data_IF_270930763625
#
_entry.id   IF_270930763625
#
_cell.length_a   1.000
_cell.length_b   1.000
_cell.length_c   1.000
_cell.angle_alpha   90.00
_cell.angle_beta   90.00
_cell.angle_gamma   90.00
#
_symmetry.space_group_name_H-M   'P 1'
#
loop_
_entity.id
_entity.type
_entity.pdbx_description
1 polymer ?
#
# COMPACT_ATOMS: atom_id res chain seq x y z
N UNK A 1 9.30 3.34 -21.14
CA UNK A 1 9.12 2.89 -20.41
C UNK A 1 10.56 3.37 -19.97
N UNK A 2 9.62 4.31 -18.55
CA UNK A 2 10.29 5.04 -17.44
C UNK A 2 11.12 4.65 -16.08
N UNK A 3 11.67 4.73 -15.86
CA UNK A 3 11.94 4.75 -14.36
C UNK A 3 11.06 5.28 -13.63
N UNK A 4 10.82 4.83 -12.42
CA UNK A 4 10.10 5.61 -10.90
C UNK A 4 11.40 5.82 -9.89
N UNK A 5 11.77 6.70 -9.39
CA UNK A 5 12.30 7.09 -8.20
C UNK A 5 11.21 7.11 -6.84
N UNK A 6 11.51 6.14 -6.30
CA UNK A 6 10.50 5.92 -4.91
C UNK A 6 10.86 7.49 -3.97
N UNK A 7 11.47 7.74 -3.85
CA UNK A 7 12.18 9.36 -3.14
C UNK A 7 11.28 11.00 -3.88
N UNK A 8 11.22 10.70 -4.94
CA UNK A 8 10.72 11.89 -6.09
C UNK A 8 9.10 11.72 -6.27
N UNK A 9 8.56 10.03 -5.73
CA UNK A 9 7.04 9.82 -6.04
C UNK A 9 6.88 10.34 -4.96
N UNK A 10 7.32 10.05 -3.59
CA UNK A 10 6.82 10.54 -2.48
C UNK A 10 6.47 11.77 -1.90
N UNK A 11 7.73 12.62 -2.77
CA UNK A 11 7.70 13.98 -2.61
C UNK A 11 6.65 14.94 -3.95
N UNK A 12 6.18 13.90 -4.83
CA UNK A 12 5.19 14.71 -5.11
C UNK A 12 3.33 15.02 -4.91
N UNK A 13 3.44 14.58 -3.87
CA UNK A 13 2.16 13.99 -2.90
C UNK A 13 2.03 14.06 -1.66
N UNK A 14 1.27 14.77 -0.38
CA UNK A 14 1.82 15.38 0.88
C UNK A 14 -0.15 14.52 1.22
N UNK A 15 -0.84 13.74 0.56
CA UNK A 15 -1.92 13.25 1.08
C UNK A 15 -1.43 11.96 1.95
N UNK A 16 -2.53 12.03 2.99
CA UNK A 16 -2.31 10.63 4.03
C UNK A 16 -3.13 9.75 3.69
N UNK A 17 -3.18 8.31 3.43
CA UNK A 17 -4.44 7.31 3.30
C UNK A 17 -4.70 7.11 1.45
N UNK A 18 -3.95 7.99 1.25
CA UNK A 18 -4.23 7.86 -0.45
C UNK A 18 -3.33 7.14 -1.21
N UNK A 19 -3.55 5.64 -1.32
CA UNK A 19 -2.51 5.26 -2.07
C UNK A 19 -2.61 5.87 -3.68
N UNK A 20 -1.33 5.91 -4.19
CA UNK A 20 -0.90 5.96 -5.57
C UNK A 20 -0.46 5.14 -6.45
N UNK A 21 -1.05 4.94 -7.82
CA UNK A 21 -0.59 4.01 -8.46
C UNK A 21 1.25 4.17 -9.47
N UNK A 22 1.95 3.68 -9.07
CA UNK A 22 3.26 3.87 -9.53
C UNK A 22 3.58 3.37 -10.81
N UNK A 23 3.32 1.82 -10.53
CA UNK A 23 3.66 1.13 -11.92
C UNK A 23 2.57 0.01 -11.92
N UNK A 24 2.43 -0.85 -12.81
CA UNK A 24 1.22 -1.98 -12.97
C UNK A 24 2.50 -3.46 -13.80
N UNK A 25 1.97 -4.54 -13.51
CA UNK A 25 2.61 -5.59 -13.79
C UNK A 25 2.02 -6.87 -13.46
N UNK A 26 1.70 -7.84 -14.28
CA UNK A 26 1.29 -9.25 -14.68
C UNK A 26 -0.64 -8.66 -13.81
N UNK A 27 -1.27 -7.73 -14.03
CA UNK A 27 -2.06 -7.60 -13.23
C UNK A 27 -1.70 -7.08 -11.58
N UNK A 28 -0.66 -6.73 -11.39
CA UNK A 28 -0.79 -6.53 -10.14
C UNK A 28 -0.30 -4.87 -10.07
N UNK A 29 -0.98 -4.18 -9.11
CA UNK A 29 -0.17 -2.59 -8.74
C UNK A 29 1.04 -2.64 -8.08
N UNK A 30 1.90 -1.64 -7.90
CA UNK A 30 2.83 -1.02 -7.42
C UNK A 30 2.24 0.47 -6.99
N UNK A 31 1.92 0.46 -5.71
CA UNK A 31 1.30 1.67 -5.21
C UNK A 31 1.93 2.05 -4.21
N UNK A 32 2.24 3.49 -3.61
CA UNK A 32 2.57 4.08 -3.01
C UNK A 32 1.95 4.90 -1.59
N UNK A 33 1.99 5.07 -0.99
CA UNK A 33 1.25 5.79 0.72
C UNK A 33 2.44 6.08 1.62
N UNK A 34 1.57 7.23 1.77
CA UNK A 34 2.08 8.10 3.28
C UNK A 34 1.09 7.79 4.59
N UNK A 35 1.21 7.20 5.56
CA UNK A 35 0.58 6.65 6.93
C UNK A 35 0.56 7.47 7.86
N UNK A 36 0.06 8.12 8.88
CA UNK A 36 0.14 8.65 10.28
C UNK A 36 -1.95 8.48 10.86
N UNK A 37 -1.07 7.78 12.10
CA UNK A 37 -2.03 7.15 12.61
C UNK A 37 -2.21 5.92 12.87
N UNK A 38 -3.53 5.57 12.69
CA UNK A 38 -3.96 3.79 13.23
C UNK A 38 -4.97 3.96 11.91
N UNK A 39 -4.93 2.87 11.63
CA UNK A 39 -5.62 2.19 10.03
C UNK A 39 -7.15 1.77 10.94
N UNK A 40 -7.92 0.94 10.30
CA UNK A 40 -9.16 0.63 10.30
C UNK A 40 -8.35 -1.34 10.60
N UNK A 41 -9.23 -2.31 11.16
CA UNK A 41 -8.78 -3.15 11.17
C UNK A 41 -9.70 -4.18 10.07
N UNK A 42 -8.93 -4.48 9.26
CA UNK A 42 -9.47 -4.98 7.80
C UNK A 42 -8.83 -6.55 7.07
N UNK A 43 -9.39 -7.24 6.49
CA UNK A 43 -8.67 -8.31 5.85
C UNK A 43 -9.21 -8.04 4.73
N UNK A 44 -8.50 -8.62 3.45
CA UNK A 44 -8.94 -8.76 2.26
C UNK A 44 -9.29 -10.22 1.95
N UNK A 45 -10.08 -10.71 1.32
CA UNK A 45 -10.66 -12.19 1.10
C UNK A 45 -9.86 -12.71 0.08
N UNK A 46 -9.50 -12.40 -1.12
CA UNK A 46 -9.14 -13.15 -2.13
C UNK A 46 -7.41 -12.77 -2.42
N UNK A 47 -7.18 -11.14 -1.63
CA UNK A 47 -6.16 -11.11 -1.81
C UNK A 47 -4.53 -11.03 -0.93
N UNK A 48 -3.71 -11.28 -0.89
CA UNK A 48 -2.72 -11.38 -0.44
C UNK A 48 -1.90 -9.43 -0.48
N UNK A 49 -1.39 -8.88 0.48
CA UNK A 49 -0.90 -7.91 0.38
C UNK A 49 0.25 -7.28 0.62
N UNK A 50 1.30 -6.55 0.30
CA UNK A 50 2.44 -6.85 0.58
C UNK A 50 2.91 -5.60 1.26
N UNK A 51 3.38 -5.04 2.32
CA UNK A 51 3.95 -3.86 2.51
C UNK A 51 5.48 -3.55 2.55
N UNK A 52 6.10 -2.74 2.12
CA UNK A 52 7.73 -2.45 2.07
C UNK A 52 7.59 -1.09 2.47
N UNK A 53 8.36 -1.05 3.89
CA UNK A 53 8.45 0.40 4.06
C UNK A 53 9.87 0.79 3.55
N UNK A 54 9.60 2.42 3.21
CA UNK A 54 10.62 3.00 2.43
C UNK A 54 11.74 3.93 3.15
N UNK A 55 10.42 4.63 4.25
CA UNK A 55 10.85 5.26 5.26
C UNK A 55 9.86 5.52 6.32
N UNK A 56 10.64 5.72 7.67
CA UNK A 56 9.77 5.59 9.02
C UNK A 56 9.67 4.19 9.71
N UNK A 57 8.54 3.51 9.98
CA UNK A 57 8.40 2.91 11.09
C UNK A 57 6.89 2.21 11.13
N UNK A 58 6.95 1.36 10.63
CA UNK A 58 5.03 0.88 10.44
C UNK A 58 4.83 -0.20 11.67
N UNK A 59 4.08 -0.43 12.62
CA UNK A 59 3.35 -1.19 13.52
C UNK A 59 2.57 -1.98 12.58
N UNK A 60 2.60 -3.29 12.49
CA UNK A 60 1.33 -3.91 11.89
C UNK A 60 0.92 -5.00 13.37
N UNK A 61 -0.41 -4.46 13.60
CA UNK A 61 -1.20 -5.18 14.57
C UNK A 61 -1.77 -6.60 13.87
N UNK A 62 -1.84 -8.07 14.13
CA UNK A 62 -2.70 -8.87 14.01
C UNK A 62 -3.28 -9.23 15.74
N UNK A 63 -4.33 -9.87 15.49
CA UNK A 63 -5.30 -10.36 16.86
C UNK A 63 -4.31 -10.99 17.41
N UNK A 64 -3.48 -12.12 17.46
CA UNK A 64 -2.53 -12.39 18.00
C UNK A 64 -0.94 -12.30 18.46
N UNK A 65 -0.69 -11.42 17.56
CA UNK A 65 0.75 -10.55 17.67
C UNK A 65 1.10 -9.20 17.08
N UNK A 66 2.18 -8.36 17.28
CA UNK A 66 2.27 -7.26 16.74
C UNK A 66 3.52 -7.41 15.85
N UNK A 67 3.75 -7.15 14.68
CA UNK A 67 4.99 -6.92 13.93
C UNK A 67 5.32 -5.10 13.78
N UNK A 68 7.05 -5.07 14.39
CA UNK A 68 7.53 -3.87 13.72
C UNK A 68 8.17 -3.59 12.18
N UNK A 69 7.82 -2.90 11.26
CA UNK A 69 8.82 -2.63 10.15
C UNK A 69 9.50 -1.12 10.45
N UNK A 70 10.76 -1.64 10.08
CA UNK A 70 11.79 -0.07 9.82
C UNK A 70 12.00 0.16 8.17
N UNK A 71 12.22 1.11 7.78
CA UNK A 71 12.86 1.32 6.60
C UNK A 71 13.82 0.39 5.90
N UNK A 72 13.01 -0.71 4.56
CA UNK A 72 14.03 -1.70 4.34
C UNK A 72 12.99 -3.09 4.64
N UNK A 73 12.05 -3.35 5.38
CA UNK A 73 11.97 -3.92 5.80
C UNK A 73 10.62 -4.39 4.99
N UNK A 74 10.27 -5.64 4.71
CA UNK A 74 8.71 -5.78 3.95
C UNK A 74 7.85 -6.85 4.78
N UNK A 75 6.85 -6.87 4.53
CA UNK A 75 5.82 -8.02 5.51
C UNK A 75 4.71 -8.24 4.71
N UNK A 76 4.40 -9.54 4.05
CA UNK A 76 3.73 -9.73 3.11
C UNK A 76 2.28 -10.55 4.13
N UNK A 77 1.15 -9.41 4.02
CA UNK A 77 0.01 -10.39 5.17
C UNK A 77 -1.07 -10.92 4.00
N UNK A 78 -1.13 -12.70 4.12
CA UNK A 78 -1.95 -13.50 3.69
C UNK A 78 -3.17 -12.97 3.73
N UNK A 79 -4.26 -13.11 2.23
CA UNK A 79 -5.75 -13.13 2.10
C UNK A 79 -6.01 -14.14 3.39
N UNK A 80 -7.09 -13.20 4.08
CA UNK A 80 -8.04 -13.53 4.99
C UNK A 80 -7.65 -13.47 6.72
N UNK A 81 -5.90 -12.90 7.00
CA UNK A 81 -5.96 -11.98 7.61
C UNK A 81 -6.44 -10.94 7.98
N UNK A 82 -6.87 -10.73 9.10
CA UNK A 82 -6.95 -9.55 9.80
C UNK A 82 -6.13 -8.74 10.37
N UNK A 83 -5.78 -7.63 10.18
CA UNK A 83 -4.79 -6.69 10.59
C UNK A 83 -5.00 -5.26 10.38
N UNK A 84 -3.93 -4.63 11.38
CA UNK A 84 -4.19 -2.90 11.29
C UNK A 84 -2.93 -2.44 11.36
N UNK A 85 -2.41 -1.58 10.38
CA UNK A 85 -1.79 -0.46 10.28
C UNK A 85 -1.65 0.46 11.17
N UNK A 86 -0.87 0.62 11.87
CA UNK A 86 -0.74 2.15 12.53
C UNK A 86 1.20 2.62 13.15
N UNK A 87 0.86 4.04 12.50
CA UNK A 87 1.84 4.49 12.37
C UNK A 87 2.09 5.80 13.19
N UNK A 88 2.99 5.74 14.31
CA UNK A 88 3.35 6.73 15.54
C UNK A 88 3.66 8.42 14.85
N UNK A 89 4.27 7.59 14.01
CA UNK A 89 5.04 8.79 13.17
C UNK A 89 4.80 8.72 11.04
N UNK A 90 4.78 9.65 10.86
CA UNK A 90 4.82 9.12 9.33
C UNK A 90 5.34 8.19 9.00
N UNK A 91 4.80 7.55 7.93
CA UNK A 91 5.33 6.30 7.30
C UNK A 91 5.12 6.28 5.69
N UNK A 92 6.55 6.73 5.22
CA UNK A 92 5.98 6.31 3.50
C UNK A 92 6.51 4.37 3.01
N UNK A 93 5.19 3.66 2.65
CA UNK A 93 4.83 2.29 2.27
C UNK A 93 4.83 2.59 1.02
N UNK A 94 5.86 1.22 0.32
CA UNK A 94 5.06 0.63 -1.06
C UNK A 94 4.25 -0.61 -0.37
N UNK A 95 3.02 -0.38 -1.21
CA UNK A 95 2.54 -1.45 -1.39
C UNK A 95 2.52 -2.11 -2.57
N UNK A 96 1.86 -4.02 -2.88
CA UNK A 96 1.88 -4.28 -3.84
C UNK A 96 0.70 -5.62 -3.69
N UNK A 97 0.17 -5.60 -4.38
CA UNK A 97 -1.60 -6.27 -4.77
C UNK A 97 -1.85 -6.24 -5.96
N UNK A 98 -3.01 -7.37 -5.75
CA UNK A 98 -3.72 -7.21 -6.83
C UNK A 98 -4.19 -6.07 -7.85
N UNK A 99 -4.20 -5.53 -8.79
CA UNK A 99 -5.18 -4.77 -9.37
C UNK A 99 -6.60 -4.51 -8.64
N UNK A 100 -7.37 -3.79 -7.97
CA UNK A 100 -8.57 -3.93 -7.98
C UNK A 100 -8.77 -3.73 -6.27
N UNK A 101 -7.34 -4.24 -5.93
CA UNK A 101 -7.54 -4.47 -4.67
C UNK A 101 -8.12 -2.98 -3.52
N UNK A 102 -9.13 -2.50 -3.25
CA UNK A 102 -9.25 -2.05 -2.09
C UNK A 102 -8.61 -2.00 -0.96
N UNK A 103 -8.00 -0.93 -0.56
CA UNK A 103 -7.55 -0.35 0.23
C UNK A 103 -7.55 -1.13 2.14
N UNK A 104 -9.07 -0.57 2.31
CA UNK A 104 -9.68 -1.10 3.50
C UNK A 104 -10.20 -2.30 3.63
N UNK A 105 -10.15 -3.56 2.49
CA UNK A 105 -10.96 -4.61 2.31
C UNK A 105 -11.61 -5.33 2.08
N UNK A 106 -12.36 -5.31 3.75
CA UNK A 106 -13.84 -5.97 3.70
C UNK A 106 -14.52 -5.07 4.30
N UNK A 107 -14.02 -3.33 4.80
CA UNK A 107 -14.64 -2.40 5.53
C UNK A 107 -14.99 -1.44 4.10
N UNK A 108 -15.78 -0.71 4.21
CA UNK A 108 -16.32 0.75 3.49
C UNK A 108 -16.62 1.61 4.52
N UNK A 109 -15.96 2.84 4.42
CA UNK A 109 -15.49 3.86 5.07
C UNK A 109 -14.92 5.21 4.63
N UNK A 110 -14.64 6.59 5.48
CA UNK A 110 -14.18 7.36 4.60
C UNK A 110 -12.62 7.42 4.30
N UNK A 111 -11.97 6.20 4.06
CA UNK A 111 -11.05 6.17 4.34
C UNK A 111 -10.77 5.21 2.46
N UNK A 112 -11.45 4.18 2.64
CA UNK A 112 -11.99 3.90 1.35
C UNK A 112 -11.87 4.39 0.14
N UNK A 113 -10.72 3.99 -0.83
CA UNK A 113 -10.41 4.35 -2.38
C UNK A 113 -10.68 3.56 -2.83
N UNK A 114 -11.41 3.65 -3.97
CA UNK A 114 -11.96 2.73 -4.65
C UNK A 114 -10.97 2.71 -6.17
N UNK A 115 -10.38 3.86 -6.66
CA UNK A 115 -9.91 4.16 -7.29
C UNK A 115 -8.79 4.82 -7.43
N UNK A 116 -7.45 4.66 -7.10
CA UNK A 116 -6.20 5.34 -6.37
C UNK A 116 -5.93 5.58 -7.60
N UNK A 117 -5.28 6.72 -7.45
CA UNK A 117 -4.67 7.81 -8.55
C UNK A 117 -3.33 7.31 -9.33
N UNK A 118 -3.42 7.41 -10.59
CA UNK A 118 -1.74 7.02 -10.70
C UNK A 118 -0.96 8.81 -11.15
N UNK A 119 0.40 8.56 -10.49
CA UNK A 119 1.11 9.93 -10.68
C UNK A 119 1.68 9.64 -11.92
N UNK A 120 2.34 8.36 -12.37
CA UNK A 120 2.84 8.69 -13.85
C UNK A 120 1.87 7.56 -14.82
N UNK A 121 1.64 8.89 -15.96
CA UNK A 121 0.97 7.97 -16.82
C UNK A 121 1.54 7.29 -17.96
N UNK A 122 2.47 6.80 -17.87
CA UNK A 122 3.63 6.32 -18.61
C UNK A 122 4.32 4.75 -18.15
N UNK A 123 4.08 4.43 -17.12
CA UNK A 123 4.44 3.07 -16.54
C UNK A 123 2.93 2.26 -16.82
N UNK A 124 2.89 1.89 -17.69
CA UNK A 124 2.57 1.01 -18.71
C UNK A 124 3.13 -0.32 -19.81
N UNK A 125 3.10 -1.25 -18.98
CA UNK A 125 2.66 -2.53 -19.85
C UNK A 125 2.39 -3.98 -19.57
N UNK A 126 1.39 -4.11 -20.01
CA UNK A 126 0.32 -5.14 -20.70
C UNK A 126 -0.32 -4.71 -21.82
N UNK A 127 -0.17 -4.39 -22.63
CA UNK A 127 -0.63 -4.94 -23.90
C UNK A 127 -0.35 -6.54 -24.31
N UNK A 128 -1.56 -7.12 -23.78
CA UNK A 128 -1.34 -8.50 -23.81
C UNK A 128 -1.29 -8.64 -25.47
N UNK A 129 -0.70 -9.45 -25.81
CA UNK A 129 -0.74 -10.23 -27.00
C UNK A 129 -1.82 -11.54 -27.21
#
# INVERSE_FOLDING_TARGET
>A
MDRVNLSSAFSSFDDQWSPKIIAELNGQHVKIAKLLGEFVWHHHDSEDELFLVHRGRLRMEFRDRTVVLEAGDLLVVPRGVEHRPVAAEEVELVLFEPAGTLNTGNVLNERTVEEPGRLFPGSIAGTGS
#
